data_IF_353765423390
#
_entry.id   IF_353765423390
#
_cell.length_a   1.000
_cell.length_b   1.000
_cell.length_c   1.000
_cell.angle_alpha   90.00
_cell.angle_beta   90.00
_cell.angle_gamma   90.00
#
_symmetry.space_group_name_H-M   'P 1'
#
loop_
_entity.id
_entity.type
_entity.pdbx_description
1 polymer ?
#
# COMPACT_ATOMS: atom_id res chain seq x y z
N UNK A 1 14.48 -2.65 8.98
CA UNK A 1 13.69 -2.31 7.66
C UNK A 1 14.69 -3.10 6.60
N UNK A 2 13.56 -3.89 5.70
CA UNK A 2 13.58 -4.72 4.58
C UNK A 2 13.56 -4.00 3.56
N UNK A 3 14.43 -4.15 2.32
CA UNK A 3 13.98 -3.90 1.02
C UNK A 3 13.46 -4.73 0.42
N UNK A 4 12.42 -4.25 -0.14
CA UNK A 4 11.30 -5.37 -0.77
C UNK A 4 11.61 -5.45 -2.16
N UNK A 5 11.38 -6.64 -2.47
CA UNK A 5 11.31 -6.64 -4.01
C UNK A 5 10.65 -8.01 -4.28
N UNK A 6 9.75 -8.27 -5.30
CA UNK A 6 9.28 -9.75 -5.99
C UNK A 6 8.52 -9.37 -7.08
N UNK A 7 7.99 -10.45 -7.74
CA UNK A 7 8.05 -10.41 -9.29
C UNK A 7 6.55 -9.89 -9.70
N UNK A 8 5.89 -9.57 -9.04
CA UNK A 8 4.58 -9.11 -9.21
C UNK A 8 4.25 -7.43 -8.79
N UNK A 9 5.45 -7.04 -7.89
CA UNK A 9 5.88 -5.30 -7.05
C UNK A 9 7.32 -5.00 -7.79
N UNK A 10 6.90 -3.70 -7.36
CA UNK A 10 8.37 -3.19 -8.19
C UNK A 10 8.22 -1.39 -7.60
N UNK A 11 9.12 -1.08 -7.51
CA UNK A 11 9.31 0.59 -7.04
C UNK A 11 9.02 1.40 -8.33
N UNK A 12 8.04 2.61 -8.39
CA UNK A 12 8.09 3.37 -9.40
C UNK A 12 9.25 4.48 -9.32
N UNK A 13 9.56 4.78 -10.68
CA UNK A 13 10.46 5.48 -10.53
C UNK A 13 11.96 5.33 -9.84
N UNK A 14 12.24 4.44 -10.04
CA UNK A 14 13.44 4.06 -9.12
C UNK A 14 13.01 4.03 -7.23
N UNK A 15 12.09 3.99 -6.78
CA UNK A 15 11.80 4.26 -5.45
C UNK A 15 12.54 2.66 -4.98
N UNK A 16 12.73 2.72 -3.79
CA UNK A 16 13.14 1.65 -3.21
C UNK A 16 12.05 1.51 -2.07
N UNK A 17 11.59 0.20 -2.15
CA UNK A 17 10.33 -0.45 -1.57
C UNK A 17 10.86 -0.77 -0.15
N UNK A 18 10.61 0.06 1.12
CA UNK A 18 11.02 -0.29 2.41
C UNK A 18 10.37 -0.77 2.95
N UNK A 19 9.88 -2.16 3.89
CA UNK A 19 8.66 -2.48 4.89
C UNK A 19 9.88 -2.76 5.76
N UNK A 20 8.61 -2.91 7.13
CA UNK A 20 8.98 -3.45 8.21
C UNK A 20 9.00 -5.23 8.05
N UNK A 21 9.65 -5.79 9.04
CA UNK A 21 9.63 -7.27 8.49
C UNK A 21 8.36 -8.22 8.84
N UNK A 22 7.37 -7.47 9.98
CA UNK A 22 6.18 -7.81 10.18
C UNK A 22 4.97 -7.29 8.83
N UNK A 23 5.29 -6.41 8.25
CA UNK A 23 4.89 -6.12 6.90
C UNK A 23 4.90 -7.20 5.76
N UNK A 24 5.97 -7.70 5.44
CA UNK A 24 6.47 -8.83 4.54
C UNK A 24 5.69 -10.06 3.76
N UNK A 25 4.97 -10.29 5.06
CA UNK A 25 3.33 -11.54 5.33
C UNK A 25 2.39 -10.76 3.96
N UNK A 26 2.22 -9.47 4.46
CA UNK A 26 1.24 -8.39 3.44
C UNK A 26 1.90 -8.47 2.50
N UNK A 27 2.59 -7.83 1.98
CA UNK A 27 3.52 -7.81 0.83
C UNK A 27 3.72 -8.88 -0.52
N UNK A 28 3.97 -10.30 0.70
CA UNK A 28 3.62 -11.42 -0.51
C UNK A 28 2.64 -11.52 -1.01
N UNK A 29 1.66 -11.54 -0.20
CA UNK A 29 -0.22 -11.61 -0.12
C UNK A 29 -0.30 -11.00 -1.53
N UNK A 30 0.70 -9.61 -1.27
CA UNK A 30 -0.32 -8.56 -2.20
C UNK A 30 0.69 -9.72 -3.76
N UNK A 31 1.66 -9.26 -3.97
CA UNK A 31 2.08 -10.05 -4.82
C UNK A 31 1.79 -11.07 -5.34
N UNK A 32 1.44 -12.33 -4.81
CA UNK A 32 0.69 -13.40 -5.00
C UNK A 32 -1.22 -12.82 -5.67
N UNK A 33 -1.37 -12.58 -5.36
CA UNK A 33 -2.64 -11.62 -5.92
C UNK A 33 -2.64 -10.83 -6.93
N UNK A 34 -1.55 -10.19 -7.37
CA UNK A 34 -1.09 -9.37 -8.35
C UNK A 34 -0.85 -10.84 -9.43
N UNK A 35 0.17 -11.75 -9.38
CA UNK A 35 0.27 -12.32 -10.36
C UNK A 35 -0.92 -13.50 -10.71
N UNK A 36 -1.28 -13.63 -10.09
CA UNK A 36 -2.31 -14.53 -10.71
C UNK A 36 -2.98 -13.87 -11.45
N UNK A 37 -3.65 -12.43 -11.60
CA UNK A 37 -4.42 -11.83 -12.13
C UNK A 37 -3.93 -10.91 -13.08
N UNK A 38 -2.29 -11.27 -13.71
CA UNK A 38 -1.86 -10.65 -14.72
C UNK A 38 -1.51 -8.84 -13.90
N UNK A 39 -1.67 -8.57 -12.95
CA UNK A 39 -1.48 -6.83 -12.74
C UNK A 39 0.19 -6.56 -12.00
N UNK A 40 0.74 -5.99 -12.24
CA UNK A 40 2.05 -5.39 -11.50
C UNK A 40 2.20 -4.07 -10.87
N UNK A 41 1.48 -4.25 -9.30
CA UNK A 41 2.07 -3.21 -8.98
C UNK A 41 2.92 -2.44 -8.57
N UNK A 42 3.00 -0.83 -8.94
CA UNK A 42 3.97 0.69 -8.97
C UNK A 42 4.22 0.87 -7.74
N UNK A 43 5.28 0.62 -6.73
CA UNK A 43 4.82 1.08 -5.12
C UNK A 43 5.41 2.62 -5.57
N UNK A 44 4.91 4.02 -5.34
CA UNK A 44 5.11 5.13 -5.37
C UNK A 44 5.72 5.31 -3.58
N UNK A 45 5.44 4.55 -2.72
CA UNK A 45 5.75 5.66 -0.86
C UNK A 45 5.68 3.99 -0.18
N UNK A 46 6.57 3.90 0.19
CA UNK A 46 6.41 2.63 1.31
C UNK A 46 6.68 3.45 2.86
N UNK A 47 8.10 3.10 3.37
CA UNK A 47 8.54 4.00 4.64
C UNK A 47 8.72 5.35 4.11
N UNK A 48 8.53 6.60 5.17
CA UNK A 48 8.21 7.27 5.26
C UNK A 48 8.51 8.58 6.40
N UNK A 49 10.11 8.71 6.76
CA UNK A 49 10.18 9.91 8.07
C UNK A 49 9.35 11.09 8.29
N UNK A 50 9.27 11.55 9.86
CA UNK A 50 8.34 12.43 10.00
C UNK A 50 8.49 13.88 8.87
N UNK A 51 9.93 14.03 8.51
CA UNK A 51 10.02 14.56 7.97
C UNK A 51 10.59 14.81 6.34
N UNK A 52 9.69 13.68 5.96
CA UNK A 52 10.25 13.57 4.45
C UNK A 52 8.98 14.87 3.68
N UNK A 53 9.48 15.39 2.86
CA UNK A 53 8.46 16.29 2.17
C UNK A 53 7.26 15.53 1.02
N UNK A 54 5.91 15.66 1.30
CA UNK A 54 4.92 13.95 0.28
C UNK A 54 4.80 15.34 -0.89
N UNK A 55 4.70 14.56 -1.66
CA UNK A 55 4.70 15.15 -3.09
C UNK A 55 3.14 14.48 -3.94
N UNK A 56 2.27 15.18 -4.30
CA UNK A 56 0.97 14.40 -4.62
C UNK A 56 -0.06 13.41 -3.60
N UNK A 57 -0.05 14.24 -2.58
CA UNK A 57 -0.78 13.26 -1.72
C UNK A 57 -2.36 13.55 -1.72
N UNK A 58 -2.79 12.44 -1.97
CA UNK A 58 -4.77 12.65 -2.12
C UNK A 58 -5.41 13.18 -0.77
N UNK A 59 -4.79 12.72 0.48
CA UNK A 59 -5.44 12.79 2.11
C UNK A 59 -4.17 13.93 2.77
N UNK A 60 -4.36 14.38 3.75
CA UNK A 60 -3.57 14.96 4.28
C UNK A 60 -2.94 13.56 5.65
N UNK A 61 -1.72 13.30 5.72
CA UNK A 61 -1.21 12.66 6.22
C UNK A 61 -1.66 12.65 7.92
N UNK A 62 -1.84 11.22 8.48
CA UNK A 62 -2.36 11.01 9.80
C UNK A 62 -0.83 11.31 10.58
N UNK A 63 -0.95 11.72 11.55
CA UNK A 63 0.43 11.97 12.85
C UNK A 63 0.59 10.23 12.84
N UNK A 64 -0.36 9.41 13.00
CA UNK A 64 0.18 8.01 13.35
C UNK A 64 0.45 7.01 12.06
N UNK A 65 0.83 7.34 11.07
CA UNK A 65 0.46 7.40 9.83
C UNK A 65 1.31 6.01 9.90
N UNK A 66 0.80 4.89 9.28
CA UNK A 66 1.38 3.43 9.25
C UNK A 66 2.49 3.63 8.22
N UNK A 67 2.86 4.24 7.08
CA UNK A 67 3.97 4.78 6.67
C UNK A 67 5.23 5.35 7.58
N UNK A 68 4.99 5.55 8.65
CA UNK A 68 6.15 5.95 9.41
C UNK A 68 6.35 4.84 10.61
N UNK A 69 6.26 4.37 10.11
CA UNK A 69 6.36 2.52 10.34
C UNK A 69 6.71 1.29 9.81
N UNK A 70 6.66 1.43 8.33
CA UNK A 70 7.22 0.92 7.07
C UNK A 70 6.13 0.10 7.26
N UNK A 71 4.36 0.40 7.76
CA UNK A 71 3.73 -0.84 7.19
C UNK A 71 2.42 -0.03 6.71
N UNK A 72 2.94 0.53 5.45
CA UNK A 72 2.03 0.66 4.45
C UNK A 72 2.42 0.98 3.28
N UNK A 73 1.64 0.75 2.17
CA UNK A 73 2.14 1.10 0.58
C UNK A 73 1.21 2.08 0.12
N UNK A 74 1.60 3.15 -0.92
CA UNK A 74 1.19 3.89 -2.11
C UNK A 74 1.29 3.40 -3.27
N UNK A 75 0.62 2.74 -3.88
CA UNK A 75 0.67 2.10 -5.64
C UNK A 75 -0.15 2.71 -6.75
N UNK A 76 0.25 2.71 -7.97
CA UNK A 76 -0.34 2.80 -8.87
C UNK A 76 -0.64 0.90 -9.63
N UNK A 77 -1.21 0.69 -10.43
CA UNK A 77 -1.33 -0.76 -11.27
C UNK A 77 -1.50 -0.48 -12.51
N UNK A 78 -0.74 -1.82 -13.18
CA UNK A 78 -0.21 -1.78 -14.73
C UNK A 78 -1.05 -3.48 -15.08
N UNK A 79 -2.17 -3.04 -16.22
CA UNK A 79 -2.83 -4.54 -16.24
C UNK A 79 -2.67 -4.51 -18.38
N UNK A 80 -1.67 -5.53 -18.98
CA UNK A 80 -2.18 -5.63 -20.26
C UNK A 80 -1.50 -4.19 -20.72
N UNK A 81 -0.45 -3.97 -19.89
CA UNK A 81 0.33 -2.21 -20.50
C UNK A 81 -0.26 -1.34 -20.18
N UNK A 82 -1.97 -1.02 -19.39
CA UNK A 82 -2.76 -0.08 -19.51
C UNK A 82 -2.46 0.34 -18.21
N UNK A 83 -1.81 1.74 -17.58
CA UNK A 83 -1.39 1.98 -16.71
C UNK A 83 -2.73 2.87 -15.40
N UNK A 84 -3.31 2.00 -14.47
CA UNK A 84 -4.50 2.48 -13.77
C UNK A 84 -3.68 3.42 -12.66
N UNK A 85 -3.95 5.03 -12.56
CA UNK A 85 -3.21 5.88 -11.23
C UNK A 85 -4.95 5.93 -10.53
N UNK A 86 -4.68 6.93 -9.64
CA UNK A 86 -5.86 6.77 -8.54
C UNK A 86 -7.21 6.85 -8.97
N UNK A 87 -7.38 7.31 -9.95
CA UNK A 87 -8.73 8.00 -10.14
C UNK A 87 -9.64 6.65 -11.31
N UNK A 88 -8.05 5.98 -11.63
CA UNK A 88 -8.89 4.84 -12.34
C UNK A 88 -8.91 3.47 -11.84
N UNK A 89 -8.28 3.44 -10.86
CA UNK A 89 -8.21 2.55 -9.70
C UNK A 89 -9.68 2.79 -8.70
N UNK A 90 -9.32 3.71 -8.61
CA UNK A 90 -11.33 4.60 -7.53
C UNK A 90 -12.41 3.98 -8.42
N UNK A 91 -12.70 4.11 -9.80
CA UNK A 91 -13.61 3.85 -10.63
C UNK A 91 -13.59 2.23 -11.00
N UNK A 92 -12.45 1.86 -10.97
CA UNK A 92 -12.44 0.52 -11.21
C UNK A 92 -13.21 -0.11 -9.68
N UNK A 93 -12.94 0.22 -8.84
CA UNK A 93 -12.88 -0.47 -7.57
C UNK A 93 -14.61 0.17 -7.39
N UNK A 94 -15.13 0.86 -7.47
CA UNK A 94 -16.29 1.38 -7.50
C UNK A 94 -17.48 0.78 -8.56
N UNK A 95 -16.57 0.06 -9.58
CA UNK A 95 -17.92 -0.41 -10.86
C UNK A 95 -17.61 -2.09 -9.75
N UNK A 96 -17.64 -2.47 -9.23
CA UNK A 96 -17.44 -4.17 -8.35
C UNK A 96 -17.13 -5.42 -9.28
N UNK A 97 -16.41 -5.13 -10.79
CA UNK A 97 -15.99 -6.14 -11.25
C UNK A 97 -14.68 -6.06 -12.23
N UNK A 98 -13.77 -6.75 -12.58
CA UNK A 98 -12.91 -6.83 -12.81
C UNK A 98 -11.98 -7.34 -12.32
N UNK A 99 -10.17 -7.06 -12.90
CA UNK A 99 -9.31 -7.57 -12.06
C UNK A 99 -8.78 -6.69 -10.99
N UNK A 100 -8.54 -5.13 -11.13
CA UNK A 100 -8.91 -4.18 -10.32
C UNK A 100 -9.21 -4.36 -9.01
N UNK A 101 -10.99 -4.38 -9.24
CA UNK A 101 -12.28 -4.89 -8.02
C UNK A 101 -11.62 -6.23 -7.22
N UNK A 102 -11.20 -7.39 -7.93
CA UNK A 102 -10.40 -8.46 -7.65
C UNK A 102 -9.46 -8.79 -6.71
N UNK A 103 -8.76 -7.95 -7.42
CA UNK A 103 -7.40 -7.81 -6.66
C UNK A 103 -7.19 -6.91 -5.20
N UNK A 104 -8.09 -5.95 -4.95
CA UNK A 104 -8.28 -5.22 -4.00
C UNK A 104 -9.20 -6.43 -2.78
N UNK A 105 -10.03 -6.84 -3.22
CA UNK A 105 -10.72 -7.69 -2.41
C UNK A 105 -9.75 -9.03 -1.82
N UNK A 106 -9.36 -9.07 -2.44
CA UNK A 106 -8.49 -10.42 -2.56
C UNK A 106 -7.34 -9.48 -1.06
N UNK A 107 -6.78 -8.95 -1.34
CA UNK A 107 -5.66 -7.89 -0.11
C UNK A 107 -6.98 -8.11 0.83
N UNK A 108 -8.20 -7.24 0.65
CA UNK A 108 -8.83 -7.47 2.02
C UNK A 108 -8.97 -8.05 2.73
N UNK A 109 -9.15 -9.31 1.85
CA UNK A 109 -9.31 -11.01 2.92
C UNK A 109 -8.02 -11.35 3.40
N UNK A 110 -6.94 -10.84 3.03
CA UNK A 110 -5.71 -10.48 3.82
C UNK A 110 -5.52 -9.97 4.99
N UNK A 111 -6.68 -9.11 5.85
CA UNK A 111 -6.99 -8.13 6.73
C UNK A 111 -6.12 -7.05 6.64
N UNK A 112 -5.33 -6.91 5.22
CA UNK A 112 -5.08 -5.41 4.85
C UNK A 112 -6.32 -4.31 4.77
N UNK A 113 -5.63 -3.33 5.23
CA UNK A 113 -6.90 -2.37 5.10
C UNK A 113 -6.81 -1.23 3.80
N UNK A 114 -7.91 -1.14 3.16
CA UNK A 114 -7.90 -0.16 2.17
C UNK A 114 -7.81 1.49 2.16
N UNK A 115 -7.41 2.32 1.28
CA UNK A 115 -7.01 3.22 1.69
C UNK A 115 -8.99 4.12 0.94
N UNK A 116 -9.03 3.13 -0.35
CA UNK A 116 -10.26 3.74 -1.12
C UNK A 116 -12.02 3.57 -0.17
N UNK A 117 -11.79 2.73 1.07
CA UNK A 117 -12.74 2.60 1.73
C UNK A 117 -12.77 3.46 3.26
N UNK A 118 -12.27 4.48 3.01
CA UNK A 118 -11.47 5.70 4.24
C UNK A 118 -12.94 6.79 3.87
N UNK A 119 -13.15 7.23 4.92
CA UNK A 119 -14.19 8.07 4.97
C UNK A 119 -13.81 9.15 3.96
N UNK A 120 -12.65 9.90 4.08
CA UNK A 120 -12.11 10.41 3.16
C UNK A 120 -10.93 9.53 2.01
N UNK A 121 -11.71 9.12 0.41
CA UNK A 121 -10.91 8.22 -0.15
C UNK A 121 -9.68 8.55 -0.41
N UNK A 122 -8.68 7.16 -0.26
CA UNK A 122 -7.17 7.24 -0.45
C UNK A 122 -7.18 5.73 -1.55
N UNK A 123 -7.46 5.54 -2.83
CA UNK A 123 -7.69 4.36 -3.71
C UNK A 123 -6.31 3.71 -4.09
N UNK A 124 -5.32 4.30 -3.43
CA UNK A 124 -4.18 4.08 -3.93
C UNK A 124 -3.49 3.49 -2.40
N UNK A 125 -4.05 3.24 -1.26
CA UNK A 125 -3.24 2.81 -0.46
C UNK A 125 -3.49 1.14 0.45
N UNK A 126 -2.73 1.01 0.62
CA UNK A 126 -2.98 -0.39 1.57
C UNK A 126 -1.85 -0.09 3.07
N UNK A 127 -2.19 -0.75 4.22
CA UNK A 127 -1.64 -0.80 5.71
C UNK A 127 -2.61 -2.24 6.38
N UNK A 128 -1.84 -2.58 7.17
CA UNK A 128 -1.95 -3.22 8.23
C UNK A 128 -2.94 -2.68 9.33
N UNK A 129 -3.34 -1.15 9.27
CA UNK A 129 -4.42 -1.48 10.27
C UNK A 129 -4.02 -0.98 11.89
N UNK A 130 -2.29 -1.02 11.80
CA UNK A 130 -1.48 -1.33 13.24
C UNK A 130 -1.83 0.41 14.18
N UNK A 131 -2.22 1.65 13.32
CA UNK A 131 -2.20 2.35 14.00
C UNK A 131 -3.61 2.70 14.46
N UNK A 132 -4.72 1.84 14.43
CA UNK A 132 -5.67 2.01 14.66
C UNK A 132 -6.53 0.76 15.63
N UNK A 133 -5.19 -0.22 15.45
CA UNK A 133 -6.17 -1.56 16.05
C UNK A 133 -4.98 -2.04 17.16
N UNK A 134 -3.93 -1.56 16.90
CA UNK A 134 -2.66 -1.59 18.06
C UNK A 134 -1.84 -0.65 18.20
N UNK A 135 -2.59 0.26 18.90
CA UNK A 135 -1.12 1.70 18.87
C UNK A 135 -0.06 1.58 19.55
N UNK A 136 0.14 1.06 21.17
CA UNK A 136 0.83 0.24 21.28
C UNK A 136 2.18 -0.18 20.70
N UNK A 137 2.01 -1.05 19.73
CA UNK A 137 2.43 -1.61 18.90
C UNK A 137 2.83 -0.53 18.06
N UNK A 138 1.96 0.56 16.98
CA UNK A 138 2.95 1.37 16.44
C UNK A 138 3.92 2.09 17.22
N UNK A 139 3.87 2.37 18.20
CA UNK A 139 4.50 3.79 18.95
C UNK A 139 6.29 3.00 19.48
N UNK A 140 5.95 0.88 19.72
CA UNK A 140 6.89 0.47 19.99
C UNK A 140 8.10 0.41 18.54
N UNK A 141 7.24 -0.08 17.46
CA UNK A 141 7.63 0.22 15.78
C UNK A 141 8.54 1.56 15.79
N UNK A 142 7.41 2.80 15.97
CA UNK A 142 8.08 3.91 15.27
C UNK A 142 9.25 4.20 16.69
N UNK A 143 9.23 3.85 17.98
CA UNK A 143 10.20 4.50 18.76
C UNK A 143 11.79 3.54 18.49
N UNK A 144 11.36 2.30 18.01
CA UNK A 144 12.81 1.51 17.38
C UNK A 144 13.46 2.31 16.12
N UNK A 145 13.00 2.77 15.44
CA UNK A 145 13.58 3.38 14.09
C UNK A 145 13.91 4.67 14.42
N UNK A 146 14.22 5.16 15.52
CA UNK A 146 14.95 6.13 15.96
C UNK A 146 14.90 7.69 15.54
#
# INVERSE_FOLDING_TARGET
MITYTNTNIKGFNGHIIQVHPDFVPYMDKINSSAARLGIMVHVTNSFRKPTDVLTGTVVTPAKMSNHLIACAIDFNLEINKVWYNKVKIELAYKSRIGAVYSFIQECKSFELRYGGDFNTSDPIHFDNGLNVNNPDKWHEIYNSLG
#
